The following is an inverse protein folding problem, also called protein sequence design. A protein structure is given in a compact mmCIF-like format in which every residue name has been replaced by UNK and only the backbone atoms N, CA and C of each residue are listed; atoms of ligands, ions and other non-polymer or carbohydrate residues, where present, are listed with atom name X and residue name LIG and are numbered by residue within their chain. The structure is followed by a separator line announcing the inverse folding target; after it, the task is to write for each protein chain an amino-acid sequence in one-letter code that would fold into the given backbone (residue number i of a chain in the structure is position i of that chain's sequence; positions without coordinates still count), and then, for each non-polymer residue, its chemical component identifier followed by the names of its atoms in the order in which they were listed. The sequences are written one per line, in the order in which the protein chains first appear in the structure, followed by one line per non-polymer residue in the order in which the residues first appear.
data_IF_257009122368
#
_entry.id   IF_257009122368
#
_cell.length_a   1.000
_cell.length_b   1.000
_cell.length_c   1.000
_cell.angle_alpha   90.00
_cell.angle_beta   90.00
_cell.angle_gamma   90.00
#
_symmetry.space_group_name_H-M   'P 1'
#
loop_
_entity.id
_entity.type
_entity.pdbx_description
1 polymer ?
#
# COMPACT_ATOMS: atom_id res chain seq x y z
N UNK A 1 8.13 -10.74 15.54
CA UNK A 1 6.78 -10.61 14.30
C UNK A 1 7.38 -11.56 13.04
N UNK A 2 6.34 -12.34 12.64
CA UNK A 2 6.75 -13.01 11.19
C UNK A 2 6.18 -12.18 10.07
N UNK A 3 7.39 -11.44 9.20
CA UNK A 3 6.94 -11.12 7.74
C UNK A 3 6.45 -11.69 7.12
N UNK A 4 5.67 -11.26 6.31
CA UNK A 4 4.83 -11.83 4.88
C UNK A 4 5.96 -12.05 3.88
N UNK A 5 6.21 -12.97 3.63
CA UNK A 5 7.75 -12.68 2.50
C UNK A 5 7.73 -13.85 1.77
N UNK A 6 5.87 -14.82 1.67
CA UNK A 6 5.92 -16.23 1.03
C UNK A 6 4.52 -16.38 0.76
N UNK A 7 4.17 -17.37 0.03
CA UNK A 7 2.99 -17.39 0.30
C UNK A 7 2.03 -18.00 0.94
N UNK A 8 3.30 -18.92 1.21
CA UNK A 8 2.76 -19.72 2.64
C UNK A 8 2.63 -18.88 4.02
N UNK A 9 3.58 -18.02 3.93
CA UNK A 9 2.93 -16.80 4.88
C UNK A 9 1.56 -16.08 4.89
N UNK A 10 1.57 -15.68 3.72
CA UNK A 10 -0.65 -15.21 3.00
C UNK A 10 -1.36 -16.75 3.73
N UNK A 11 -1.16 -17.32 3.37
CA UNK A 11 -2.11 -19.09 2.99
C UNK A 11 -2.11 -18.97 4.96
N UNK A 12 -1.44 -19.17 5.62
CA UNK A 12 -1.09 -18.83 7.04
C UNK A 12 -1.73 -18.14 7.92
N UNK A 13 -1.76 -17.04 7.49
CA UNK A 13 -2.34 -15.54 7.80
C UNK A 13 -3.93 -15.53 7.68
N UNK A 14 -4.34 -16.56 6.46
CA UNK A 14 -5.71 -16.74 5.72
C UNK A 14 -6.70 -17.45 6.70
N UNK A 15 -5.65 -19.03 7.12
CA UNK A 15 -6.15 -19.96 7.89
C UNK A 15 -6.41 -18.91 9.65
N UNK A 16 -5.51 -18.75 10.11
CA UNK A 16 -5.65 -17.84 11.29
C UNK A 16 -6.54 -16.72 11.22
N UNK A 17 -6.68 -16.10 10.21
CA UNK A 17 -8.15 -14.90 10.14
C UNK A 17 -9.62 -15.70 9.96
N UNK A 18 -9.84 -17.14 9.42
CA UNK A 18 -10.64 -17.86 9.70
C UNK A 18 -11.35 -18.30 11.26
N UNK A 19 -10.06 -18.81 11.65
CA UNK A 19 -10.65 -18.56 12.97
C UNK A 19 -10.97 -17.61 14.12
N UNK A 20 -10.09 -16.54 13.85
CA UNK A 20 -9.97 -15.35 14.63
C UNK A 20 -11.65 -14.98 14.37
N UNK A 21 -11.84 -14.96 12.97
CA UNK A 21 -13.58 -14.20 12.80
C UNK A 21 -13.96 -15.13 11.46
N UNK A 22 -15.09 -16.12 11.86
CA UNK A 22 -15.51 -16.96 11.17
C UNK A 22 -16.35 -15.86 9.83
N UNK A 23 -16.28 -14.55 10.17
CA UNK A 23 -17.32 -14.34 8.84
C UNK A 23 -16.60 -14.34 7.65
N UNK A 24 -14.92 -14.29 8.28
CA UNK A 24 -14.11 -14.11 6.94
C UNK A 24 -14.09 -15.54 6.23
N UNK A 25 -14.37 -16.36 6.44
CA UNK A 25 -14.27 -17.77 5.37
C UNK A 25 -15.24 -17.61 4.08
N UNK A 26 -16.19 -17.14 4.36
CA UNK A 26 -17.09 -15.78 2.79
C UNK A 26 -16.37 -15.57 2.18
N UNK A 27 -15.72 -14.72 2.90
CA UNK A 27 -14.79 -13.21 2.44
C UNK A 27 -13.64 -14.42 1.67
N UNK A 28 -13.30 -15.24 2.19
CA UNK A 28 -12.26 -16.10 1.22
C UNK A 28 -12.24 -16.88 0.43
N UNK A 29 -13.25 -17.76 0.42
CA UNK A 29 -14.02 -18.36 -0.60
C UNK A 29 -14.54 -17.22 -1.95
N UNK A 30 -15.01 -16.13 -1.64
CA UNK A 30 -15.08 -15.18 -2.95
C UNK A 30 -13.93 -14.36 -3.38
N UNK A 31 -12.55 -14.43 -2.48
CA UNK A 31 -11.49 -13.43 -2.45
C UNK A 31 -10.37 -13.70 -4.29
N UNK A 32 -10.83 -15.02 -4.49
CA UNK A 32 -9.90 -15.56 -5.18
C UNK A 32 -8.34 -16.20 -4.98
N UNK A 33 -7.38 -15.67 -5.78
CA UNK A 33 -6.06 -15.60 -5.46
C UNK A 33 -5.83 -14.48 -4.77
N UNK A 34 -5.12 -14.60 -3.67
CA UNK A 34 -4.67 -13.53 -2.55
C UNK A 34 -3.44 -13.91 -2.82
N UNK A 35 -2.47 -12.55 -3.64
CA UNK A 35 -1.23 -13.05 -4.03
C UNK A 35 -0.30 -12.10 -2.60
N UNK A 36 0.92 -12.73 -2.44
CA UNK A 36 1.72 -11.99 -1.77
C UNK A 36 2.25 -10.70 -1.98
N UNK A 37 2.17 -10.11 -2.88
CA UNK A 37 2.42 -8.71 -3.27
C UNK A 37 3.27 -8.58 -2.07
N UNK A 38 4.66 -8.50 -3.13
CA UNK A 38 6.10 -7.86 -2.41
C UNK A 38 6.87 -7.10 -3.00
N UNK A 39 6.92 -5.85 -2.56
CA UNK A 39 8.58 -5.25 -3.93
C UNK A 39 9.60 -5.30 -2.84
N UNK A 40 10.43 -4.86 -3.58
CA UNK A 40 11.66 -4.34 -3.16
C UNK A 40 11.69 -2.77 -2.58
N UNK A 41 12.41 -3.09 -0.98
CA UNK A 41 12.32 -1.84 -0.36
C UNK A 41 12.89 -0.47 -1.19
N UNK A 42 12.85 0.62 -1.42
CA UNK A 42 13.56 1.77 -1.84
C UNK A 42 12.60 2.86 -2.88
N UNK A 43 13.42 3.84 -3.16
CA UNK A 43 12.87 4.93 -3.95
C UNK A 43 11.66 4.95 -4.97
N UNK A 44 12.08 3.48 -5.64
CA UNK A 44 10.95 2.80 -6.73
C UNK A 44 9.64 2.42 -6.09
N UNK A 45 9.68 1.51 -5.39
CA UNK A 45 8.36 0.44 -5.18
C UNK A 45 7.63 1.99 -4.15
N UNK A 46 8.57 2.96 -3.02
CA UNK A 46 7.98 3.83 -2.38
C UNK A 46 7.58 5.94 -3.51
N UNK A 47 7.94 5.45 -4.40
CA UNK A 47 7.43 6.45 -5.95
C UNK A 47 5.78 5.93 -6.39
N UNK A 48 6.23 4.19 -6.68
CA UNK A 48 5.47 3.46 -7.48
C UNK A 48 3.67 4.12 -6.85
N UNK A 49 4.04 4.07 -4.89
CA UNK A 49 2.96 4.17 -3.97
C UNK A 49 2.50 5.67 -4.56
N UNK A 50 2.82 6.04 -4.32
CA UNK A 50 2.61 8.12 -4.59
C UNK A 50 1.88 8.66 -5.67
N UNK A 51 2.66 7.82 -6.72
CA UNK A 51 1.89 7.64 -8.17
C UNK A 51 0.82 7.32 -8.64
N UNK A 52 0.46 6.28 -7.65
CA UNK A 52 -0.58 5.62 -7.33
C UNK A 52 -1.98 6.37 -6.39
N UNK A 53 -1.65 7.07 -5.70
CA UNK A 53 -2.54 8.00 -4.82
C UNK A 53 -3.80 8.63 -5.62
N UNK A 54 -5.33 8.37 -5.18
CA UNK A 54 -6.11 8.95 -5.96
C UNK A 54 -6.28 8.42 -7.56
N UNK A 55 -5.97 8.15 -7.85
CA UNK A 55 -6.42 7.43 -9.42
C UNK A 55 -6.46 5.57 -9.41
N UNK A 56 -6.81 5.26 -10.65
CA UNK A 56 -7.19 3.89 -10.62
C UNK A 56 -6.29 3.05 -11.17
N UNK A 57 -5.75 1.81 -10.84
CA UNK A 57 -4.84 1.09 -10.96
C UNK A 57 -4.07 1.13 -12.54
N UNK A 58 -5.06 1.35 -13.58
CA UNK A 58 -4.55 1.08 -14.70
C UNK A 58 -3.91 2.85 -15.28
N UNK A 59 -4.54 3.27 -14.54
CA UNK A 59 -3.89 5.31 -14.65
C UNK A 59 -2.16 5.15 -14.34
N UNK A 60 -2.99 4.54 -13.08
CA UNK A 60 -1.50 4.18 -12.53
C UNK A 60 0.06 3.64 -12.64
N UNK A 61 -0.23 2.81 -13.30
CA UNK A 61 0.50 1.74 -14.22
C UNK A 61 1.07 2.92 -15.41
N UNK A 62 -0.19 3.09 -16.17
CA UNK A 62 0.66 4.37 -17.45
C UNK A 62 1.40 5.60 -17.01
N UNK A 63 0.64 6.34 -15.71
CA UNK A 63 1.73 7.09 -15.28
C UNK A 63 3.50 6.80 -15.05
N UNK A 64 3.48 5.73 -14.31
CA UNK A 64 4.31 5.24 -13.99
C UNK A 64 5.34 4.57 -14.63
N UNK A 65 4.59 3.72 -15.92
CA UNK A 65 5.61 3.37 -17.25
C UNK A 65 6.41 4.81 -18.08
N UNK A 66 5.53 5.44 -17.78
CA UNK A 66 5.49 6.64 -18.49
C UNK A 66 6.76 7.26 -17.86
N UNK A 67 7.08 7.52 -16.40
CA UNK A 67 7.66 7.49 -15.70
C UNK A 67 9.15 7.26 -15.71
N UNK A 68 8.98 6.16 -16.07
CA UNK A 68 10.37 4.66 -15.35
C UNK A 68 11.10 4.89 -17.35
N UNK A 69 10.51 5.24 -17.78
CA UNK A 69 10.89 5.57 -19.53
C UNK A 69 11.87 7.11 -19.74
N UNK A 70 11.00 7.75 -18.96
CA UNK A 70 12.12 9.12 -19.26
C UNK A 70 12.98 9.50 -18.10
N UNK A 71 13.14 8.50 -17.00
CA UNK A 71 14.16 8.25 -15.83
C UNK A 71 15.00 6.84 -15.38
N UNK A 72 15.78 6.85 -16.01
CA UNK A 72 16.01 5.26 -15.98
C UNK A 72 17.63 5.05 -15.73
N UNK A 73 18.08 5.04 -14.40
CA UNK A 73 17.53 4.40 -13.08
C UNK A 73 16.73 5.49 -12.50
N UNK A 74 15.47 5.20 -12.22
CA UNK A 74 14.73 5.87 -11.12
C UNK A 74 15.11 5.83 -9.84
N UNK A 75 15.88 6.36 -9.66
CA UNK A 75 16.58 7.27 -8.49
C UNK A 75 16.29 8.80 -7.80
N UNK A 76 16.33 8.53 -6.63
CA UNK A 76 16.24 10.06 -6.03
C UNK A 76 17.38 11.12 -6.51
N UNK A 77 18.26 10.74 -7.23
CA UNK A 77 19.63 11.39 -7.42
C UNK A 77 19.14 11.46 -9.10
N UNK A 78 18.23 10.55 -9.81
CA UNK A 78 17.85 11.22 -11.17
C UNK A 78 16.85 12.04 -11.14
N UNK A 79 15.96 11.94 -10.30
CA UNK A 79 14.84 12.61 -9.92
C UNK A 79 15.17 14.17 -10.12
N UNK A 80 15.99 14.59 -9.14
CA UNK A 80 16.97 15.85 -8.36
C UNK A 80 17.33 16.41 -10.14
N UNK A 81 18.19 15.60 -10.60
CA UNK A 81 18.70 16.34 -11.96
C UNK A 81 17.93 16.10 -13.06
N UNK A 82 16.65 15.53 -13.17
CA UNK A 82 16.33 16.09 -14.22
C UNK A 82 14.88 16.73 -14.99
N UNK A 83 14.78 17.70 -13.76
CA UNK A 83 13.97 18.91 -13.94
C UNK A 83 12.59 18.88 -13.96
N UNK A 84 11.79 19.70 -13.45
CA UNK A 84 10.06 19.47 -13.34
C UNK A 84 9.26 19.36 -15.26
N UNK A 85 9.93 19.33 -16.01
CA UNK A 85 9.39 18.99 -17.20
C UNK A 85 8.95 17.79 -17.58
N UNK A 86 9.79 16.77 -17.32
CA UNK A 86 9.92 15.22 -17.19
C UNK A 86 8.40 14.93 -16.60
N UNK A 87 8.39 15.01 -15.27
CA UNK A 87 6.89 14.83 -14.69
C UNK A 87 5.33 15.21 -15.36
N UNK A 88 5.48 16.50 -16.29
CA UNK A 88 4.18 16.81 -16.87
C UNK A 88 4.09 16.33 -17.72
N UNK A 89 5.29 15.41 -18.84
CA UNK A 89 5.37 14.74 -19.63
C UNK A 89 4.68 13.08 -19.36
N UNK A 90 5.49 13.02 -17.79
CA UNK A 90 4.92 11.54 -17.57
C UNK A 90 3.29 11.68 -17.06
N UNK A 91 2.97 12.73 -16.77
CA UNK A 91 1.27 12.72 -16.50
C UNK A 91 1.07 12.84 -15.05
N UNK A 92 2.25 13.28 -14.30
CA UNK A 92 1.88 13.93 -12.83
C UNK A 92 1.27 15.22 -12.05
N UNK A 93 0.54 15.28 -11.33
CA UNK A 93 -0.36 16.15 -10.85
C UNK A 93 0.57 16.16 -10.33
N UNK A 94 0.82 18.29 -9.90
CA UNK A 94 1.59 19.32 -8.95
C UNK A 94 1.92 18.43 -7.76
N UNK A 95 0.85 18.28 -7.37
CA UNK A 95 1.19 17.67 -5.63
C UNK A 95 2.12 16.30 -5.87
N UNK A 96 1.65 15.50 -6.81
CA UNK A 96 2.45 14.64 -6.42
C UNK A 96 3.94 14.52 -7.16
N UNK A 97 4.19 15.42 -8.17
CA UNK A 97 5.32 16.17 -7.94
C UNK A 97 6.25 16.43 -7.36
N UNK A 98 5.78 17.67 -6.27
CA UNK A 98 6.42 17.95 -5.07
C UNK A 98 6.69 16.84 -3.99
N UNK A 99 5.79 16.04 -3.52
CA UNK A 99 5.68 14.72 -3.24
C UNK A 99 7.42 14.12 -3.38
N UNK A 100 7.61 13.62 -4.93
CA UNK A 100 8.09 12.68 -5.13
C UNK A 100 10.11 13.50 -4.73
N UNK A 101 9.85 14.90 -5.52
CA UNK A 101 11.23 15.59 -4.75
C UNK A 101 11.33 15.70 -3.65
N UNK A 102 10.10 16.05 -2.68
CA UNK A 102 10.58 15.75 -1.07
C UNK A 102 10.87 14.35 -0.56
N UNK A 103 10.35 13.48 -1.04
CA UNK A 103 11.23 12.25 -1.04
C UNK A 103 12.69 11.85 -1.66
N UNK A 104 12.77 12.24 -2.36
CA UNK A 104 14.14 11.52 -3.38
C UNK A 104 15.11 12.92 -2.46
N UNK A 105 14.75 13.79 -1.68
CA UNK A 105 15.54 15.14 -1.37
C UNK A 105 15.62 14.08 -0.03
N UNK A 106 14.53 13.82 0.72
CA UNK A 106 15.09 12.93 2.11
C UNK A 106 15.31 11.87 1.77
N UNK A 107 15.92 11.04 0.61
CA UNK A 107 16.53 10.06 0.74
C UNK A 107 18.16 10.44 0.41
N UNK A 108 18.17 11.43 -0.11
CA UNK A 108 19.34 12.27 -0.33
C UNK A 108 19.90 12.56 0.85
N UNK A 109 19.03 12.98 1.70
CA UNK A 109 19.51 13.76 2.85
C UNK A 109 19.54 13.01 4.18
N UNK A 110 19.31 11.50 4.02
CA UNK A 110 19.66 10.48 4.54
C UNK A 110 18.66 9.60 5.02
N UNK A 111 17.42 9.39 4.95
CA UNK A 111 16.27 8.65 5.08
C UNK A 111 16.44 7.28 4.32
N UNK A 112 16.71 6.26 5.13
CA UNK A 112 17.13 5.19 5.17
C UNK A 112 15.74 4.45 5.17
N UNK A 113 15.37 4.32 3.60
CA UNK A 113 14.38 3.47 3.19
C UNK A 113 14.43 1.90 3.51
N UNK A 114 15.47 1.23 3.30
CA UNK A 114 15.70 0.12 3.95
C UNK A 114 15.46 -0.72 5.28
N UNK A 115 16.23 0.70 6.05
CA UNK A 115 15.98 0.69 7.55
C UNK A 115 15.14 0.69 8.50
N UNK A 116 13.91 1.70 7.91
CA UNK A 116 12.38 1.93 8.00
C UNK A 116 11.85 0.37 7.34
N UNK A 117 11.91 -0.68 6.60
CA UNK A 117 11.43 -1.65 7.22
C UNK A 117 11.58 -3.04 8.27
N UNK A 118 12.46 -2.17 9.04
CA UNK A 118 13.27 -3.52 10.60
C UNK A 118 12.77 -2.31 11.73
N UNK A 119 11.84 -0.96 11.58
CA UNK A 119 11.68 -0.61 12.70
C UNK A 119 10.23 -1.24 13.21
N UNK A 120 9.46 -0.75 14.34
CA UNK A 120 8.26 -1.06 14.74
C UNK A 120 7.10 0.04 13.81
N UNK A 121 6.19 -0.59 13.25
CA UNK A 121 5.18 -0.21 12.55
C UNK A 121 4.83 1.51 12.58
N UNK A 122 4.72 1.62 14.30
CA UNK A 122 4.31 3.09 14.49
C UNK A 122 5.62 3.81 14.51
N UNK A 123 6.51 3.55 14.43
CA UNK A 123 8.21 4.35 14.43
C UNK A 123 8.21 4.48 13.07
N UNK A 124 7.96 3.35 11.95
CA UNK A 124 8.55 3.57 10.74
C UNK A 124 7.31 4.59 10.23
N UNK A 125 5.92 4.57 10.16
CA UNK A 125 4.83 5.11 10.00
C UNK A 125 5.37 7.11 10.52
N UNK A 126 5.42 7.00 11.76
CA UNK A 126 5.88 8.10 12.14
C UNK A 126 6.97 9.02 11.62
N UNK A 127 8.47 8.29 10.92
CA UNK A 127 9.53 9.08 10.37
C UNK A 127 8.79 9.31 8.65
N UNK A 128 8.19 8.05 8.47
CA UNK A 128 7.90 8.64 7.15
C UNK A 128 6.68 9.32 6.52
N UNK A 129 6.14 9.34 7.47
CA UNK A 129 4.95 10.71 7.81
C UNK A 129 5.30 12.28 7.86
N UNK A 130 6.60 12.59 8.26
CA UNK A 130 7.57 13.57 8.37
C UNK A 130 7.73 13.85 7.22
N UNK A 131 8.13 13.32 6.46
CA UNK A 131 8.46 13.63 4.61
C UNK A 131 7.00 14.25 4.25
N UNK A 132 7.35 15.68 3.56
CA UNK A 132 5.72 15.91 2.44
C UNK A 132 5.89 15.19 1.48
N UNK A 133 4.34 14.70 1.37
CA UNK A 133 4.02 14.00 0.36
C UNK A 133 3.63 12.64 0.98
N UNK A 134 4.13 12.32 1.73
CA UNK A 134 3.86 10.79 2.61
C UNK A 134 3.37 11.19 3.31
N UNK A 135 1.57 10.79 3.15
CA UNK A 135 0.30 10.53 4.13
C UNK A 135 0.68 9.16 5.03
N UNK A 136 -0.28 9.06 6.61
CA UNK A 136 -0.41 7.72 6.75
C UNK A 136 -0.15 6.21 6.03
N UNK A 137 -1.47 6.97 4.56
CA UNK A 137 -2.27 5.61 4.00
C UNK A 137 -0.67 5.05 2.87
N UNK A 138 0.28 5.99 2.83
CA UNK A 138 1.50 5.86 1.67
C UNK A 138 2.34 5.32 2.76
N UNK A 139 2.55 5.45 4.06
CA UNK A 139 3.48 4.81 4.85
C UNK A 139 2.59 3.32 5.05
N UNK A 140 1.87 3.15 5.37
CA UNK A 140 1.53 2.03 5.58
C UNK A 140 1.16 1.05 4.38
N UNK A 141 1.01 1.30 3.17
CA UNK A 141 0.53 0.52 1.69
C UNK A 141 2.25 0.00 1.49
N UNK A 142 3.33 1.23 1.86
CA UNK A 142 4.94 0.65 2.01
C UNK A 142 5.36 -0.34 2.82
N UNK A 143 4.97 -0.47 3.96
CA UNK A 143 5.28 -1.51 5.10
C UNK A 143 4.62 -2.25 4.83
N UNK A 144 3.14 -2.48 4.26
CA UNK A 144 2.65 -3.86 3.81
C UNK A 144 3.36 -4.47 2.68
N UNK A 145 3.68 -3.95 1.65
CA UNK A 145 4.38 -4.54 0.46
C UNK A 145 5.96 -4.34 0.07
N UNK A 146 6.52 -3.66 1.13
CA UNK A 146 8.39 -3.20 0.69
C UNK A 146 8.59 -4.51 2.24
N UNK A 147 7.92 -3.95 3.52
CA UNK A 147 8.49 -4.17 4.93
C UNK A 147 8.10 -5.77 4.70
N UNK A 148 6.71 -6.08 4.31
CA UNK A 148 6.43 -7.22 4.35
C UNK A 148 5.96 -7.29 5.86
N UNK A 149 5.09 -6.50 6.43
CA UNK A 149 4.49 -6.34 7.63
C UNK A 149 3.52 -6.74 7.62
N UNK A 150 3.15 -8.14 8.94
CA UNK A 150 2.11 -8.59 9.48
C UNK A 150 0.70 -7.83 9.48
N UNK A 151 1.00 -6.85 9.76
CA UNK A 151 -0.27 -6.55 11.16
C UNK A 151 0.29 -4.95 11.04
N UNK A 152 -0.93 -4.24 9.62
CA UNK A 152 -0.96 -3.28 9.35
C UNK A 152 -2.46 -3.59 9.18
N UNK A 153 -3.08 -2.03 8.58
CA UNK A 153 -4.75 -2.23 8.61
C UNK A 153 -4.91 -0.76 7.58
N UNK A 154 -4.68 -0.31 6.71
CA UNK A 154 -4.28 1.43 6.08
C UNK A 154 -6.49 1.25 5.87
N UNK A 155 -6.98 2.19 7.65
CA UNK A 155 -8.29 2.05 7.64
C UNK A 155 -8.67 3.19 7.04
N UNK A 156 -7.70 4.24 6.35
CA UNK A 156 -8.14 5.27 5.19
C UNK A 156 -8.01 5.39 4.13
N UNK A 157 -7.76 3.78 3.47
CA UNK A 157 -8.10 2.94 2.06
C UNK A 157 -9.20 3.32 1.51
N UNK A 158 -9.92 3.72 0.60
CA UNK A 158 -11.32 3.59 -0.04
C UNK A 158 -11.76 2.64 -0.78
N UNK A 159 -11.00 2.11 -1.31
CA UNK A 159 -11.10 0.46 -1.82
C UNK A 159 -11.56 -0.49 -0.50
N UNK A 160 -10.66 -0.37 0.72
CA UNK A 160 -10.40 -1.37 1.49
C UNK A 160 -11.90 -0.93 2.53
N UNK A 161 -12.29 0.21 2.71
CA UNK A 161 -13.27 0.52 3.13
C UNK A 161 -14.55 0.25 2.56
N UNK A 162 -14.76 0.45 1.19
CA UNK A 162 -15.73 -0.22 0.64
C UNK A 162 -15.95 -1.66 0.69
N UNK A 163 -14.28 -2.36 1.14
CA UNK A 163 -14.39 -3.85 0.83
C UNK A 163 -14.79 -4.74 2.03
N UNK A 164 -14.28 -3.75 3.04
CA UNK A 164 -14.86 -4.85 4.26
C UNK A 164 -16.46 -4.27 4.51
N UNK A 165 -16.99 -3.11 4.09
CA UNK A 165 -18.60 -2.70 4.28
C UNK A 165 -19.15 -3.76 3.52
N UNK A 166 -19.01 -3.51 2.09
CA UNK A 166 -19.50 -4.96 1.34
C UNK A 166 -19.61 -6.27 1.79
N UNK A 167 -18.42 -6.53 2.41
CA UNK A 167 -18.05 -8.31 2.81
C UNK A 167 -18.89 -8.54 4.01
N UNK A 168 -18.92 -7.77 5.06
CA UNK A 168 -19.38 -7.76 6.03
C UNK A 168 -21.20 -7.17 6.20
N UNK A 169 -21.71 -7.02 5.23
CA UNK A 169 -23.31 -6.45 5.09
C UNK A 169 -22.79 -5.28 6.36
N UNK A 170 -22.09 -4.14 6.54
CA UNK A 170 -22.00 -3.11 7.43
C UNK A 170 -22.33 -2.11 6.42
N UNK A 171 -21.89 -0.87 7.22
CA UNK A 171 -21.44 0.64 6.61
C UNK A 171 -21.13 0.66 5.34
N UNK A 172 -21.74 0.87 3.55
CA UNK A 172 -20.90 0.90 2.74
C UNK A 172 -19.41 1.34 2.43
N UNK A 173 -19.41 2.15 3.48
CA UNK A 173 -18.05 2.85 3.55
C UNK A 173 -17.71 3.17 5.15
N UNK A 174 -17.52 1.93 6.10
CA UNK A 174 -17.22 2.12 6.92
C UNK A 174 -16.27 3.57 7.57
N UNK A 175 -16.32 4.15 8.43
CA UNK A 175 -15.55 5.42 8.71
C UNK A 175 -14.03 4.65 9.50
N UNK A 176 -13.23 5.18 9.48
CA UNK A 176 -11.63 5.07 9.70
C UNK A 176 -11.93 4.63 11.05
N UNK A 177 -12.65 4.96 11.96
CA UNK A 177 -12.20 4.75 13.37
C UNK A 177 -12.68 2.91 13.32
N UNK A 178 -13.96 3.06 12.91
CA UNK A 178 -15.14 1.83 12.95
C UNK A 178 -13.91 0.56 12.64
N UNK A 179 -13.16 0.71 11.44
CA UNK A 179 -12.35 -0.05 10.44
C UNK A 179 -11.47 -0.56 11.87
N UNK A 180 -10.30 0.62 12.34
CA UNK A 180 -9.75 0.63 13.21
C UNK A 180 -9.82 -0.61 14.33
N UNK A 181 -11.26 -0.43 15.17
CA UNK A 181 -11.84 -0.90 16.04
C UNK A 181 -12.21 -2.46 15.26
N UNK A 182 -12.60 -2.52 14.57
CA UNK A 182 -12.93 -3.88 13.92
C UNK A 182 -11.76 -5.09 13.78
N UNK A 183 -10.35 -4.13 12.96
CA UNK A 183 -9.13 -4.87 12.59
C UNK A 183 -8.26 -4.94 13.71
N UNK A 184 -8.74 -4.45 15.29
CA UNK A 184 -8.16 -5.15 16.39
C UNK A 184 -8.12 -6.05 16.54
N UNK A 185 -9.05 -6.94 16.36
CA UNK A 185 -9.53 -8.38 16.03
C UNK A 185 -8.66 -9.16 15.53
N UNK A 186 -7.99 -8.97 14.38
CA UNK A 186 -7.28 -9.49 13.31
C UNK A 186 -6.07 -9.26 13.42
N UNK A 187 -5.74 -8.65 14.54
CA UNK A 187 -4.23 -9.05 15.09
C UNK A 187 -3.75 -10.29 15.54
N UNK A 188 -2.34 -11.22 15.21
CA UNK A 188 -1.34 -10.13 14.58
C UNK A 188 -1.31 -9.98 12.93
N UNK A 189 -2.56 -10.39 12.51
CA UNK A 189 -2.78 -10.65 10.71
C UNK A 189 -3.40 -9.49 9.93
N UNK A 190 -3.86 -8.87 10.47
CA UNK A 190 -3.90 -7.11 10.14
C UNK A 190 -3.99 -6.86 8.48
N UNK A 191 -2.29 -7.14 8.06
CA UNK A 191 -1.82 -6.60 7.01
C UNK A 191 -2.43 -8.17 5.62
N UNK A 192 -2.56 -9.51 6.70
CA UNK A 192 -3.11 -10.44 5.39
C UNK A 192 -4.83 -9.86 5.52
N UNK A 193 -5.64 -9.37 6.47
CA UNK A 193 -6.80 -8.93 6.06
C UNK A 193 -6.90 -7.89 5.17
N UNK A 194 -6.20 -7.29 4.73
CA UNK A 194 -6.33 -6.09 3.75
C UNK A 194 -6.07 -6.63 2.79
N UNK A 195 -4.84 -7.70 2.34
CA UNK A 195 -4.59 -7.64 0.92
C UNK A 195 -5.92 -9.44 1.00
N UNK A 196 -6.61 -9.47 1.97
CA UNK A 196 -8.00 -10.58 1.62
C UNK A 196 -8.95 -9.63 1.06
N UNK A 197 -9.27 -8.54 1.69
CA UNK A 197 -10.01 -7.26 1.35
C UNK A 197 -10.22 -6.89 -0.32
N UNK A 198 -8.52 -6.77 -0.36
CA UNK A 198 -8.84 -5.99 -1.67
C UNK A 198 -8.94 -7.22 -2.74
N UNK A 199 -8.33 -7.95 -2.57
CA UNK A 199 -8.57 -9.39 -3.39
C UNK A 199 -10.15 -10.13 -4.01
N UNK A 200 -10.84 -9.94 -2.58
CA UNK A 200 -12.25 -9.96 -2.51
C UNK A 200 -13.10 -8.67 -3.12
N UNK A 201 -12.61 -7.25 -3.54
CA UNK A 201 -13.53 -6.36 -3.91
C UNK A 201 -12.86 -6.40 -5.15
N UNK A 202 -11.60 -6.81 -5.91
CA UNK A 202 -11.24 -7.22 -6.88
C UNK A 202 -12.33 -8.08 -7.75
N UNK A 203 -12.61 -9.42 -6.92
CA UNK A 203 -13.28 -10.44 -7.76
C UNK A 203 -14.85 -10.15 -7.98
N UNK A 204 -15.11 -9.14 -6.65
CA UNK A 204 -16.48 -9.09 -6.64
C UNK A 204 -17.42 -7.64 -7.13
N UNK A 205 -16.21 -7.09 -7.37
CA UNK A 205 -16.28 -5.40 -8.29
C UNK A 205 -15.65 -5.79 -9.52
N UNK A 206 -14.77 -6.31 -10.13
CA UNK A 206 -13.60 -5.50 -11.17
C UNK A 206 -12.54 -5.36 -10.75
N UNK A 207 -11.57 -5.72 -11.77
CA UNK A 207 -10.41 -5.55 -11.71
C UNK A 207 -9.68 -4.33 -11.22
N UNK A 208 -10.26 -3.43 -11.21
CA UNK A 208 -9.33 -1.74 -11.04
C UNK A 208 -9.21 -1.40 -9.38
N UNK A 209 -10.25 -2.60 -8.26
CA UNK A 209 -10.58 -2.06 -6.91
C UNK A 209 -9.40 -2.08 -6.40
N UNK A 210 -8.07 -2.86 -6.39
CA UNK A 210 -7.30 -3.15 -5.23
C UNK A 210 -5.58 -2.20 -5.61
N UNK A 211 -4.76 -1.69 -4.49
CA UNK A 211 -4.05 -0.58 -4.87
C UNK A 211 -2.70 -1.76 -5.34
N UNK A 212 -1.89 -0.78 -6.46
CA UNK A 212 -0.57 -1.05 -6.94
C UNK A 212 -0.11 -1.90 -5.65
N UNK A 213 1.01 -2.90 -6.09
CA UNK A 213 2.27 -3.39 -5.57
C UNK A 213 3.41 -2.75 -5.50
#
# INVERSE_FOLDING_TARGET
MQRIVTSDDIARGLDALCVIDPRLEKVRGMAGDVPLRLSEPGFRSLASIVVSQQVSRASADAIFGRLTKLVDPLTPQAILAAGEDMFREAGLSRPKQRGLIAIAQAVADGLDLHHLCSLDAQEAITTMTAVPGIGPWTAEVYLLFAAGHPDIFPARDVALQSAVGHALGIDPRPPEKTLIALAESWSPWRGVASRLFWSYYRETRGRDAAPPA
#
